data_IF_989090123286
#
_entry.id   IF_989090123286
#
_cell.length_a   1.000
_cell.length_b   1.000
_cell.length_c   1.000
_cell.angle_alpha   90.00
_cell.angle_beta   90.00
_cell.angle_gamma   90.00
#
_symmetry.space_group_name_H-M   'P 1'
#
loop_
_entity.id
_entity.type
_entity.pdbx_description
1 polymer ?
#
# COMPACT_ATOMS: atom_id res chain seq x y z
N UNK A 1 29.54 -44.06 -26.99
CA UNK A 1 28.58 -43.10 -27.05
C UNK A 1 29.24 -41.78 -27.12
N UNK A 2 29.61 -40.86 -27.83
CA UNK A 2 30.19 -39.90 -28.49
C UNK A 2 30.39 -38.88 -27.34
N UNK A 3 31.58 -38.45 -27.11
CA UNK A 3 31.80 -37.17 -26.20
C UNK A 3 31.15 -35.82 -26.56
N UNK A 4 30.83 -35.86 -27.74
CA UNK A 4 29.42 -34.54 -28.19
C UNK A 4 28.36 -34.43 -27.59
N UNK A 5 27.54 -36.30 -27.36
CA UNK A 5 26.64 -36.37 -26.92
C UNK A 5 26.64 -35.63 -25.29
N UNK A 6 27.79 -35.92 -24.55
CA UNK A 6 27.68 -35.49 -23.03
C UNK A 6 27.22 -33.75 -22.96
N UNK A 7 28.81 -33.32 -23.49
CA UNK A 7 28.53 -32.18 -24.10
C UNK A 7 27.11 -31.17 -24.45
N UNK A 8 26.33 -31.59 -25.23
CA UNK A 8 25.63 -31.12 -25.32
C UNK A 8 23.98 -31.15 -24.71
N UNK A 9 24.37 -32.43 -23.45
CA UNK A 9 23.49 -32.26 -22.32
C UNK A 9 23.80 -31.18 -21.58
N UNK A 10 25.29 -30.94 -21.55
CA UNK A 10 25.97 -29.76 -20.21
C UNK A 10 25.78 -28.73 -20.54
N UNK A 11 25.60 -28.02 -22.28
CA UNK A 11 24.80 -27.02 -22.61
C UNK A 11 23.65 -26.96 -22.58
N UNK A 12 23.00 -27.88 -22.41
CA UNK A 12 21.04 -27.33 -22.68
C UNK A 12 20.73 -27.09 -21.17
N UNK A 13 21.46 -27.40 -20.24
CA UNK A 13 21.41 -27.83 -18.90
C UNK A 13 21.54 -26.32 -18.32
N UNK A 14 22.48 -25.78 -18.70
CA UNK A 14 23.30 -24.06 -18.77
C UNK A 14 21.47 -23.65 -18.96
N UNK A 15 21.54 -23.57 -20.49
CA UNK A 15 20.72 -22.92 -20.91
C UNK A 15 19.08 -23.01 -20.17
N UNK A 16 18.85 -24.14 -19.75
CA UNK A 16 17.45 -24.13 -18.82
C UNK A 16 17.85 -23.70 -17.48
N UNK A 17 19.17 -23.65 -16.94
CA UNK A 17 19.57 -23.26 -15.81
C UNK A 17 19.27 -21.34 -15.84
N UNK A 18 19.82 -20.77 -16.79
CA UNK A 18 19.71 -19.50 -17.38
C UNK A 18 18.10 -18.93 -17.28
N UNK A 19 17.56 -19.81 -18.10
CA UNK A 19 15.98 -19.64 -18.43
C UNK A 19 15.68 -19.50 -16.80
N UNK A 20 15.94 -20.71 -16.15
CA UNK A 20 14.81 -21.09 -14.89
C UNK A 20 15.11 -19.47 -14.04
N UNK A 21 16.59 -18.96 -14.18
CA UNK A 21 17.25 -17.72 -13.36
C UNK A 21 16.54 -16.65 -14.12
N UNK A 22 16.61 -16.39 -15.13
CA UNK A 22 16.08 -15.36 -16.21
C UNK A 22 14.58 -15.20 -15.67
N UNK A 23 13.56 -16.17 -15.46
CA UNK A 23 12.18 -16.36 -15.21
C UNK A 23 12.23 -16.02 -13.44
N UNK A 24 12.82 -16.20 -12.36
CA UNK A 24 12.63 -15.94 -11.03
C UNK A 24 13.45 -14.55 -10.84
N UNK A 25 14.09 -13.78 -12.24
CA UNK A 25 14.27 -12.66 -11.88
C UNK A 25 13.71 -11.88 -12.88
N UNK A 26 12.61 -12.51 -13.40
CA UNK A 26 11.63 -11.72 -13.94
C UNK A 26 9.93 -11.59 -13.38
N UNK A 27 10.11 -12.65 -11.89
CA UNK A 27 8.74 -12.53 -11.46
C UNK A 27 9.19 -11.38 -9.69
N UNK A 28 10.18 -10.86 -9.81
CA UNK A 28 9.96 -9.71 -9.00
C UNK A 28 9.47 -8.63 -9.98
N UNK A 29 8.12 -8.56 -9.21
CA UNK A 29 7.32 -6.90 -9.34
C UNK A 29 8.54 -6.39 -8.98
N UNK A 30 9.12 -5.45 -9.42
CA UNK A 30 10.02 -4.66 -9.61
C UNK A 30 9.52 -3.92 -7.95
N UNK A 31 10.77 -4.71 -7.60
CA UNK A 31 10.85 -3.51 -6.11
C UNK A 31 11.01 -2.18 -6.18
N UNK A 32 9.99 -1.68 -5.24
CA UNK A 32 10.10 -0.26 -5.53
C UNK A 32 11.48 0.68 -5.20
N UNK A 33 11.76 1.80 -6.31
CA UNK A 33 12.95 2.48 -5.86
C UNK A 33 13.35 3.27 -4.99
N UNK A 34 11.99 3.69 -3.83
CA UNK A 34 11.93 4.58 -2.89
C UNK A 34 10.51 4.18 -2.14
N UNK A 35 11.12 4.83 -0.99
CA UNK A 35 9.51 4.60 0.25
C UNK A 35 8.92 5.85 0.08
N UNK A 36 7.48 6.03 -0.88
CA UNK A 36 6.70 6.85 -0.58
C UNK A 36 6.71 8.51 0.82
N UNK A 37 6.88 9.42 0.47
CA UNK A 37 6.61 10.16 1.63
C UNK A 37 5.02 10.65 1.70
N UNK A 38 4.48 11.27 2.96
CA UNK A 38 3.56 11.79 2.78
C UNK A 38 3.60 12.90 1.90
N UNK A 39 4.34 14.27 1.99
CA UNK A 39 3.95 14.95 1.22
C UNK A 39 5.42 14.97 -0.11
N UNK A 40 4.85 15.10 -1.12
CA UNK A 40 5.78 14.73 -2.84
C UNK A 40 5.62 16.39 -3.58
N UNK A 41 6.81 16.48 -3.86
CA UNK A 41 7.22 17.80 -5.11
C UNK A 41 6.40 17.04 -6.14
N UNK A 42 5.69 16.24 -6.66
CA UNK A 42 5.03 15.91 -7.85
C UNK A 42 3.89 15.75 -7.78
N UNK A 43 3.08 16.00 -6.17
CA UNK A 43 1.29 16.81 -6.49
C UNK A 43 0.99 17.29 -7.08
N UNK A 44 -0.73 16.86 -7.71
CA UNK A 44 -1.32 17.28 -8.34
C UNK A 44 -2.84 17.14 -8.10
N UNK A 45 -3.77 18.28 -8.78
CA UNK A 45 -5.15 17.84 -8.33
C UNK A 45 -5.78 17.38 -9.88
N UNK A 46 -4.66 16.99 -10.54
CA UNK A 46 -5.19 15.87 -11.98
C UNK A 46 -5.78 14.76 -11.72
N UNK A 47 -5.80 14.44 -10.49
CA UNK A 47 -6.40 12.95 -10.43
C UNK A 47 -7.40 13.12 -9.17
N UNK A 48 -8.09 13.55 -8.76
CA UNK A 48 -9.43 14.63 -8.27
C UNK A 48 -10.62 14.49 -9.05
N UNK A 49 -11.28 13.01 -8.25
CA UNK A 49 -12.59 12.60 -9.48
C UNK A 49 -13.21 13.85 -8.96
N UNK A 50 -14.44 13.88 -10.32
CA UNK A 50 -15.29 14.82 -9.93
C UNK A 50 -16.81 14.53 -9.90
N UNK A 51 -17.25 14.56 -8.86
CA UNK A 51 -18.37 14.14 -8.74
C UNK A 51 -20.01 14.82 -8.24
N UNK A 52 -21.14 13.97 -8.06
CA UNK A 52 -21.78 15.20 -7.73
C UNK A 52 -22.39 16.07 -6.59
N UNK A 53 -22.62 17.05 -6.56
CA UNK A 53 -22.28 17.67 -5.49
C UNK A 53 -23.09 17.05 -3.81
N UNK A 54 -24.17 16.61 -4.58
CA UNK A 54 -25.32 15.72 -3.49
C UNK A 54 -24.57 14.19 -2.94
N UNK A 55 -23.58 13.71 -3.69
CA UNK A 55 -22.95 12.36 -3.71
C UNK A 55 -22.52 11.69 -2.06
N UNK A 56 -22.56 12.65 -1.24
CA UNK A 56 -22.21 12.54 -0.03
C UNK A 56 -23.25 12.15 0.82
N UNK A 57 -24.17 13.15 0.64
CA UNK A 57 -25.81 13.50 1.08
C UNK A 57 -26.39 12.10 0.82
N UNK A 58 -25.99 11.94 -0.65
CA UNK A 58 -27.25 10.51 -1.32
C UNK A 58 -26.39 9.17 -0.24
N UNK A 59 -25.27 8.98 -0.73
CA UNK A 59 -24.50 8.05 0.24
C UNK A 59 -25.01 7.59 2.01
N UNK A 60 -24.78 8.69 2.38
CA UNK A 60 -25.37 8.88 3.85
C UNK A 60 -26.84 8.36 4.01
N UNK A 61 -27.89 8.34 3.52
CA UNK A 61 -29.23 8.70 3.29
C UNK A 61 -29.50 7.09 2.66
N UNK A 62 -28.70 6.97 1.56
CA UNK A 62 -28.89 5.20 1.36
C UNK A 62 -28.55 4.46 2.77
N UNK A 63 -27.41 4.83 3.48
CA UNK A 63 -26.96 3.92 4.75
C UNK A 63 -27.57 4.14 6.05
N UNK A 64 -28.62 5.37 6.02
CA UNK A 64 -29.31 5.55 7.17
C UNK A 64 -30.11 4.39 7.23
N UNK A 65 -30.46 3.82 9.02
CA UNK A 65 -31.01 3.60 9.81
C UNK A 65 -30.46 1.70 9.07
N UNK A 66 -29.56 1.77 8.74
CA UNK A 66 -29.30 0.20 8.03
C UNK A 66 -28.57 -0.22 8.81
N UNK A 67 -28.34 -1.92 9.36
CA UNK A 67 -27.55 -2.36 10.03
C UNK A 67 -26.15 -2.25 9.49
N UNK A 68 -24.91 -2.49 9.99
CA UNK A 68 -23.34 -2.15 9.44
C UNK A 68 -23.29 -3.63 9.11
N UNK A 69 -22.68 -3.91 7.90
CA UNK A 69 -22.44 -5.08 7.30
C UNK A 69 -21.07 -4.65 6.75
N UNK A 70 -19.69 -5.34 7.25
CA UNK A 70 -18.76 -6.05 6.64
C UNK A 70 -18.10 -4.95 5.16
N UNK A 71 -18.67 -5.94 4.69
CA UNK A 71 -18.01 -5.59 3.17
C UNK A 71 -19.41 -5.22 2.14
N UNK A 72 -20.52 -3.93 3.19
CA UNK A 72 -21.34 -3.90 2.39
C UNK A 72 -21.93 -2.37 3.04
N UNK A 73 -21.36 -1.19 2.84
CA UNK A 73 -22.02 -0.17 3.60
C UNK A 73 -21.34 1.10 3.32
N UNK A 74 -21.84 2.72 3.69
CA UNK A 74 -21.24 3.36 3.28
C UNK A 74 -19.54 3.29 2.67
N UNK A 75 -18.90 3.25 3.54
CA UNK A 75 -17.14 3.35 3.18
C UNK A 75 -17.24 2.50 1.89
N UNK A 76 -17.71 1.29 1.11
CA UNK A 76 -17.49 1.03 0.16
C UNK A 76 -17.87 1.84 -1.16
N UNK A 77 -19.07 2.47 -0.78
CA UNK A 77 -19.45 3.31 -1.76
C UNK A 77 -18.84 4.48 -1.72
N UNK A 78 -18.21 4.88 -0.81
CA UNK A 78 -17.23 6.38 -0.66
C UNK A 78 -15.46 5.56 -1.67
N UNK A 79 -15.20 4.10 -1.60
CA UNK A 79 -13.91 3.61 -1.86
C UNK A 79 -14.11 3.39 -3.33
N UNK A 80 -15.25 2.64 -3.87
CA UNK A 80 -15.84 3.03 -5.18
C UNK A 80 -15.18 4.49 -6.17
N UNK A 81 -15.69 5.48 -6.00
CA UNK A 81 -15.46 6.56 -6.55
C UNK A 81 -14.63 7.21 -5.97
N UNK A 82 -13.84 7.36 -5.03
CA UNK A 82 -12.70 8.30 -4.24
C UNK A 82 -11.44 7.14 -4.67
N UNK A 83 -11.24 6.34 -4.95
CA UNK A 83 -10.20 5.36 -4.86
C UNK A 83 -10.39 4.39 -5.99
N UNK A 84 -11.22 3.70 -6.29
CA UNK A 84 -11.64 2.59 -7.16
C UNK A 84 -11.56 3.40 -8.77
N UNK A 85 -12.42 4.13 -8.66
CA UNK A 85 -12.81 4.65 -10.12
C UNK A 85 -11.26 5.68 -10.70
N UNK A 86 -10.46 6.21 -9.38
CA UNK A 86 -9.32 6.87 -9.48
C UNK A 86 -8.82 6.19 -10.17
N UNK A 87 -7.85 4.91 -9.96
CA UNK A 87 -7.42 3.69 -10.24
C UNK A 87 -7.99 3.28 -11.73
N UNK A 88 -8.63 3.01 -12.28
CA UNK A 88 -9.59 2.58 -13.60
C UNK A 88 -9.15 3.98 -14.18
N UNK A 89 -9.58 5.13 -14.00
CA UNK A 89 -9.46 5.99 -15.31
C UNK A 89 -8.51 6.17 -15.30
N UNK A 90 -7.01 5.99 -14.61
CA UNK A 90 -5.47 6.31 -14.48
C UNK A 90 -4.97 5.46 -14.88
N UNK A 91 -5.04 4.09 -14.70
CA UNK A 91 -4.63 2.66 -15.43
C UNK A 91 -2.96 2.87 -15.82
N UNK A 92 -2.52 3.43 -14.63
CA UNK A 92 -0.94 3.83 -14.55
C UNK A 92 0.04 2.99 -14.87
N UNK A 93 -0.27 1.25 -14.73
CA UNK A 93 0.14 -0.01 -15.22
C UNK A 93 0.30 0.13 -16.73
N UNK A 94 -1.15 0.52 -17.88
CA UNK A 94 -0.84 0.44 -18.86
C UNK A 94 -0.02 2.02 -19.68
N UNK A 95 0.70 2.64 -18.36
CA UNK A 95 1.26 3.81 -19.55
C UNK A 95 2.72 3.40 -18.64
N UNK A 96 3.11 2.52 -18.06
CA UNK A 96 4.57 2.15 -17.70
C UNK A 96 4.83 2.70 -16.72
N UNK A 97 4.08 3.13 -15.71
CA UNK A 97 4.02 4.21 -14.92
C UNK A 97 4.40 3.04 -13.60
N UNK A 98 5.10 3.37 -12.32
CA UNK A 98 4.98 2.42 -11.18
C UNK A 98 4.22 2.86 -10.16
N UNK A 99 3.72 2.20 -9.29
CA UNK A 99 2.68 2.66 -8.47
C UNK A 99 3.20 3.42 -7.68
N UNK A 100 4.22 3.84 -7.26
CA UNK A 100 5.23 5.00 -6.27
C UNK A 100 4.78 6.02 -7.35
N UNK A 101 5.46 5.73 -8.23
CA UNK A 101 5.39 7.28 -9.68
C UNK A 101 3.72 7.69 -9.54
N UNK A 102 2.83 6.82 -9.31
CA UNK A 102 0.87 7.30 -10.01
C UNK A 102 0.81 7.64 -8.13
N UNK A 103 0.93 7.31 -7.02
CA UNK A 103 1.06 7.93 -5.93
C UNK A 103 1.84 9.22 -5.70
N UNK A 104 2.50 9.41 -5.94
CA UNK A 104 3.34 10.61 -5.83
C UNK A 104 2.74 12.29 -6.41
N UNK A 105 2.21 11.54 -7.61
CA UNK A 105 1.61 12.50 -8.27
C UNK A 105 -0.31 12.96 -7.38
N UNK A 106 -0.67 11.68 -6.69
CA UNK A 106 -1.88 12.64 -5.85
C UNK A 106 -1.84 13.55 -5.16
N UNK A 107 -2.94 13.85 -4.49
CA UNK A 107 -2.44 14.84 -3.07
C UNK A 107 -2.22 14.17 -1.79
N UNK A 108 -1.81 14.91 -1.34
CA UNK A 108 -1.33 14.62 0.60
C UNK A 108 -2.38 13.58 1.07
N UNK A 109 -3.49 14.44 0.20
CA UNK A 109 -4.86 13.57 1.45
C UNK A 109 -5.78 12.30 0.54
N UNK A 110 -5.77 12.27 -0.83
CA UNK A 110 -5.52 10.88 -1.92
C UNK A 110 -4.48 9.97 -1.12
N UNK A 111 -3.14 10.49 -1.13
CA UNK A 111 -2.40 9.15 -0.69
C UNK A 111 -2.71 8.75 0.79
N UNK A 112 -2.80 9.41 1.82
CA UNK A 112 -3.19 9.12 2.64
C UNK A 112 -4.47 7.72 2.72
N UNK A 113 -5.47 8.52 2.03
CA UNK A 113 -6.91 7.37 1.72
C UNK A 113 -6.30 5.89 1.37
N UNK A 114 -5.34 6.35 0.00
CA UNK A 114 -5.40 5.70 -0.77
C UNK A 114 -4.37 4.20 -0.23
N UNK A 115 -3.45 4.81 0.88
CA UNK A 115 -2.30 3.67 1.29
C UNK A 115 -3.50 3.18 2.48
N UNK A 116 -4.21 4.05 3.01
CA UNK A 116 -5.04 2.79 4.53
C UNK A 116 -6.15 1.72 3.65
N UNK A 117 -6.61 1.91 2.53
CA UNK A 117 -6.98 1.11 1.52
C UNK A 117 -6.58 0.01 1.40
N UNK A 118 -5.21 0.44 0.55
CA UNK A 118 -4.13 -0.63 0.24
C UNK A 118 -3.60 -1.21 1.50
N UNK A 119 -3.80 -1.12 2.61
CA UNK A 119 -3.28 -1.74 3.79
C UNK A 119 -4.61 -2.07 4.13
N UNK A 120 -5.53 -2.08 4.20
CA UNK A 120 -7.05 -3.00 4.70
C UNK A 120 -7.31 -3.81 3.71
N UNK A 121 -6.59 -3.70 2.46
CA UNK A 121 -6.99 -4.86 1.13
C UNK A 121 -6.29 -6.05 1.45
N UNK A 122 -4.74 -5.36 1.80
CA UNK A 122 -3.49 -6.39 1.84
C UNK A 122 -4.01 -7.12 3.87
N UNK A 123 -3.87 -6.27 4.25
CA UNK A 123 -4.44 -7.27 6.08
C UNK A 123 -5.69 -7.67 5.73
N UNK A 124 -6.59 -7.94 5.21
CA UNK A 124 -7.82 -8.67 4.98
C UNK A 124 -7.26 -9.46 3.75
N UNK A 125 -6.49 -10.11 3.57
CA UNK A 125 -6.32 -10.82 2.04
C UNK A 125 -5.28 -11.74 2.93
N UNK A 126 -4.05 -11.29 3.94
CA UNK A 126 -2.72 -12.04 4.06
C UNK A 126 -2.03 -11.29 5.43
N UNK A 127 -2.79 -10.71 6.36
CA UNK A 127 -2.18 -9.79 7.37
C UNK A 127 -1.46 -8.48 6.69
N UNK A 128 -0.68 -8.04 8.11
CA UNK A 128 0.01 -6.69 8.32
C UNK A 128 1.32 -7.66 7.08
N UNK A 129 1.98 -8.90 7.43
CA UNK A 129 3.12 -9.27 6.12
C UNK A 129 2.42 -9.25 4.66
N UNK A 130 1.36 -9.30 3.93
CA UNK A 130 1.54 -9.44 2.59
C UNK A 130 1.14 -7.81 2.36
N UNK A 131 0.57 -6.72 3.33
CA UNK A 131 0.56 -5.57 3.08
C UNK A 131 2.37 -5.08 3.16
N UNK A 132 3.65 -5.24 3.90
CA UNK A 132 4.99 -5.15 4.11
C UNK A 132 5.62 -5.27 2.65
N UNK A 133 4.96 -6.49 2.17
CA UNK A 133 5.78 -7.62 1.09
C UNK A 133 5.04 -6.82 -0.38
N UNK A 134 3.75 -6.55 -0.55
CA UNK A 134 3.36 -5.86 -1.55
C UNK A 134 3.59 -4.81 -2.15
N UNK A 135 3.11 -3.92 -1.04
CA UNK A 135 3.29 -2.40 -0.93
C UNK A 135 4.84 -2.04 -0.31
N UNK A 136 5.88 -2.34 -0.15
CA UNK A 136 6.95 -1.75 0.31
C UNK A 136 7.05 -0.57 0.50
N UNK A 137 6.81 0.34 -0.68
CA UNK A 137 6.78 1.94 -0.72
C UNK A 137 5.79 2.55 0.06
N UNK A 138 4.93 1.86 0.74
CA UNK A 138 3.59 2.17 2.10
C UNK A 138 4.08 2.01 3.30
N UNK A 139 5.07 1.23 3.30
CA UNK A 139 5.74 1.29 4.45
C UNK A 139 5.44 2.19 5.80
N UNK A 140 6.54 3.45 5.36
CA UNK A 140 6.27 4.34 6.31
C UNK A 140 5.18 5.55 6.22
N UNK A 141 4.33 5.59 5.08
CA UNK A 141 3.39 5.99 4.38
C UNK A 141 2.36 5.71 5.33
N UNK A 142 1.95 4.24 5.44
CA UNK A 142 0.77 3.92 6.40
C UNK A 142 0.85 4.46 7.82
N UNK A 143 2.01 4.34 8.44
CA UNK A 143 1.77 4.95 9.58
C UNK A 143 1.61 6.54 9.69
N UNK A 144 1.98 6.93 9.05
CA UNK A 144 1.77 8.36 8.88
C UNK A 144 0.36 8.33 8.27
N UNK A 145 -0.40 8.11 7.87
CA UNK A 145 -1.70 7.97 7.48
C UNK A 145 -2.16 7.53 8.37
N UNK A 146 -2.40 6.53 9.35
CA UNK A 146 -2.42 6.16 10.80
C UNK A 146 -2.87 7.20 11.77
N UNK A 147 -1.42 7.85 11.64
CA UNK A 147 -1.69 9.46 12.53
C UNK A 147 -2.61 10.41 12.14
N UNK A 148 -2.29 10.62 10.65
CA UNK A 148 -3.61 11.57 10.18
C UNK A 148 -4.87 11.28 10.34
N UNK A 149 -5.16 10.26 10.56
CA UNK A 149 -6.69 10.07 10.64
C UNK A 149 -7.20 9.35 12.42
N UNK A 150 -6.28 9.61 13.01
CA UNK A 150 -6.24 9.09 14.59
C UNK A 150 -6.60 7.59 14.52
N UNK A 151 -6.20 6.99 14.07
CA UNK A 151 -6.58 5.29 14.11
C UNK A 151 -5.18 5.08 15.28
N UNK A 152 -5.08 5.63 16.49
CA UNK A 152 -4.01 5.50 17.68
C UNK A 152 -3.78 4.26 17.85
N UNK A 153 -4.87 3.32 17.89
CA UNK A 153 -3.85 1.84 18.59
C UNK A 153 -3.81 0.95 17.58
N UNK A 154 -4.03 1.34 16.51
CA UNK A 154 -2.78 1.04 14.92
C UNK A 154 -1.60 1.53 14.47
N UNK A 155 -2.16 2.84 14.92
CA UNK A 155 -0.49 3.40 14.74
C UNK A 155 0.57 2.90 15.81
N UNK A 156 0.11 2.75 16.89
CA UNK A 156 1.17 2.33 18.08
C UNK A 156 1.42 1.16 17.82
N UNK A 157 0.52 -0.08 17.11
CA UNK A 157 0.80 -1.43 17.21
C UNK A 157 1.62 -1.69 15.60
N UNK A 158 1.46 -0.77 14.89
CA UNK A 158 2.16 -0.77 13.66
C UNK A 158 3.47 -0.26 14.15
N UNK A 159 3.65 0.89 14.36
CA UNK A 159 5.01 1.36 14.77
C UNK A 159 6.01 0.18 15.40
N UNK A 160 5.65 -0.74 16.60
CA UNK A 160 6.36 -1.86 16.62
C UNK A 160 6.46 -2.53 15.62
N UNK A 161 5.78 -3.04 14.78
CA UNK A 161 5.78 -4.18 13.72
C UNK A 161 6.80 -2.86 12.75
N UNK A 162 6.94 -1.70 12.33
CA UNK A 162 8.35 -1.42 11.72
C UNK A 162 9.43 -1.24 12.45
N UNK A 163 9.77 -0.79 13.84
CA UNK A 163 10.65 -1.05 14.35
C UNK A 163 11.49 -2.51 14.60
N UNK A 164 10.60 -3.45 14.63
CA UNK A 164 10.97 -4.90 14.56
C UNK A 164 11.19 -5.10 12.63
N UNK A 165 10.43 -4.61 11.60
CA UNK A 165 11.11 -4.40 10.49
C UNK A 165 11.94 -3.70 10.11
N UNK A 166 12.29 -2.22 10.54
CA UNK A 166 13.57 -1.71 9.79
C UNK A 166 14.43 -1.74 10.89
N UNK A 167 14.27 -2.00 12.16
CA UNK A 167 15.23 -1.31 13.33
C UNK A 167 14.95 -0.64 13.74
N UNK A 168 15.45 -0.02 15.36
CA UNK A 168 15.49 1.11 16.23
C UNK A 168 15.49 2.41 15.20
N UNK A 169 14.73 3.22 14.81
CA UNK A 169 14.29 5.01 14.61
C UNK A 169 13.88 5.76 15.71
N UNK A 170 14.45 7.11 15.31
CA UNK A 170 14.08 7.99 16.42
C UNK A 170 12.51 9.03 15.79
N UNK A 171 13.09 9.06 14.56
CA UNK A 171 12.00 9.46 13.85
C UNK A 171 11.67 9.09 12.80
N UNK A 172 10.60 9.38 12.12
CA UNK A 172 9.97 9.00 10.56
C UNK A 172 10.87 9.62 9.70
N UNK A 173 11.48 11.18 9.67
CA UNK A 173 12.51 11.40 8.37
C UNK A 173 14.39 10.31 8.70
N UNK A 174 14.46 9.80 9.94
CA UNK A 174 15.56 9.13 9.95
C UNK A 174 15.64 7.62 9.37
N UNK A 175 14.05 7.32 9.56
CA UNK A 175 13.74 5.87 8.32
C UNK A 175 13.64 6.22 7.09
N UNK A 176 13.16 7.37 7.02
CA UNK A 176 13.49 7.39 5.08
C UNK A 176 14.88 7.67 5.30
N UNK A 177 15.89 8.64 5.78
CA UNK A 177 16.64 9.09 5.24
C UNK A 177 17.38 7.26 4.93
N UNK A 178 17.51 6.73 6.22
CA UNK A 178 18.23 5.73 6.16
C UNK A 178 17.73 4.66 5.12
N UNK A 179 16.47 4.54 4.67
CA UNK A 179 16.29 3.18 3.57
C UNK A 179 16.43 3.83 1.89
N UNK A 180 16.61 5.36 2.04
CA UNK A 180 16.65 5.86 0.61
C UNK A 180 17.66 6.54 0.82
N UNK A 181 19.35 5.58 1.12
CA UNK A 181 20.45 6.08 1.28
C UNK A 181 21.25 5.53 -0.04
N UNK A 182 21.58 6.18 -1.13
CA UNK A 182 21.89 6.03 -2.19
C UNK A 182 23.50 5.18 -2.29
N UNK A 183 24.11 5.01 -0.87
CA UNK A 183 25.29 4.60 -0.47
C UNK A 183 25.38 3.18 -0.24
N UNK A 184 24.46 2.68 -0.58
CA UNK A 184 23.54 1.29 -0.13
C UNK A 184 23.19 0.28 -0.78
N UNK A 185 23.80 -0.74 -1.93
CA UNK A 185 23.11 -1.25 -2.67
C UNK A 185 21.83 -1.42 -2.58
N UNK A 186 20.27 -1.05 -3.43
CA UNK A 186 19.17 -1.48 -3.06
C UNK A 186 18.85 -3.72 -3.10
N UNK A 187 19.39 -4.24 -3.91
CA UNK A 187 19.68 -5.65 -3.79
C UNK A 187 19.93 -6.31 -2.80
N UNK A 188 20.95 -5.85 -1.91
CA UNK A 188 21.42 -5.89 -0.26
C UNK A 188 20.67 -5.48 0.93
N UNK A 189 20.27 -4.49 0.22
CA UNK A 189 18.64 -3.90 1.26
C UNK A 189 17.45 -4.50 0.96
N UNK A 190 16.71 -5.39 -0.31
CA UNK A 190 16.08 -5.63 -0.19
C UNK A 190 16.44 -7.54 -0.29
N UNK A 191 17.66 -7.93 -0.26
CA UNK A 191 17.74 -9.69 0.73
C UNK A 191 18.05 -9.23 1.90
N UNK A 192 18.23 -8.43 2.75
CA UNK A 192 18.33 -8.77 4.22
C UNK A 192 16.50 -8.38 4.61
N UNK A 193 15.87 -7.46 3.68
CA UNK A 193 14.67 -7.16 3.97
C UNK A 193 13.58 -8.59 3.89
N UNK A 194 14.46 -9.37 3.54
CA UNK A 194 13.58 -10.90 2.60
C UNK A 194 14.26 -11.89 3.60
N UNK A 195 15.28 -11.44 4.65
CA UNK A 195 15.60 -12.85 5.81
C UNK A 195 14.70 -12.26 6.81
N UNK A 196 14.64 -10.88 7.62
CA UNK A 196 14.24 -10.76 8.40
C UNK A 196 12.75 -10.97 8.96
N UNK A 197 12.26 -11.38 7.75
CA UNK A 197 10.80 -11.94 7.65
C UNK A 197 10.30 -13.01 9.05
N UNK A 198 10.97 -13.73 8.90
CA UNK A 198 10.87 -15.31 9.96
C UNK A 198 10.37 -14.38 11.35
N UNK A 199 10.37 -13.39 11.91
CA UNK A 199 10.09 -13.15 13.50
C UNK A 199 9.65 -11.71 13.22
N UNK A 200 8.40 -11.38 12.37
CA UNK A 200 7.53 -10.23 12.66
C UNK A 200 6.59 -10.62 13.47
N UNK A 201 6.83 -11.20 14.74
CA UNK A 201 5.95 -11.77 15.25
C UNK A 201 5.12 -10.50 16.08
N UNK A 202 5.38 -8.82 15.92
CA UNK A 202 4.07 -7.88 16.18
C UNK A 202 2.88 -8.25 15.58
N UNK A 203 3.06 -8.46 13.97
CA UNK A 203 1.89 -8.24 13.44
C UNK A 203 0.39 -9.07 13.93
N UNK A 204 0.79 -10.25 14.47
CA UNK A 204 -0.36 -11.23 15.21
C UNK A 204 -1.09 -10.00 16.21
N UNK A 205 -0.45 -9.42 16.57
CA UNK A 205 -1.13 -8.31 17.83
C UNK A 205 -2.12 -7.71 16.75
N UNK A 206 -1.78 -6.41 15.72
CA UNK A 206 -3.13 -6.15 14.97
C UNK A 206 -3.79 -7.10 14.06
N UNK A 207 -3.41 -8.10 13.67
CA UNK A 207 -4.29 -9.16 13.37
C UNK A 207 -5.49 -9.81 14.17
N UNK A 208 -5.03 -9.97 15.71
CA UNK A 208 -6.01 -10.05 16.25
C UNK A 208 -7.13 -9.11 16.62
N UNK A 209 -6.73 -7.90 16.19
CA UNK A 209 -7.64 -6.81 16.69
C UNK A 209 -8.59 -6.83 15.37
N UNK A 210 -8.05 -6.58 14.32
CA UNK A 210 -8.29 -5.64 12.74
C UNK A 210 -9.42 -6.46 12.27
N UNK A 211 -9.75 -7.94 12.49
CA UNK A 211 -10.70 -8.05 12.12
C UNK A 211 -12.12 -8.27 12.71
N UNK A 212 -11.63 -8.28 14.10
CA UNK A 212 -13.23 -7.73 14.90
C UNK A 212 -14.36 -6.75 14.39
N UNK A 213 -15.72 -6.76 14.41
CA UNK A 213 -16.46 -6.28 13.88
C UNK A 213 -16.13 -4.64 15.00
N UNK A 214 -16.00 -4.40 15.85
CA UNK A 214 -15.89 -2.93 16.45
C UNK A 214 -14.55 -2.31 15.74
N UNK A 215 -13.53 -2.93 15.83
CA UNK A 215 -12.27 -2.43 15.48
C UNK A 215 -12.79 -2.07 13.42
N UNK A 216 -12.86 -2.93 12.91
CA UNK A 216 -13.57 -2.55 11.38
C UNK A 216 -14.52 -1.79 11.13
N UNK A 217 -14.95 -1.65 11.78
CA UNK A 217 -16.48 -0.41 12.24
C UNK A 217 -16.10 0.90 12.02
N UNK A 218 -15.13 0.98 13.62
CA UNK A 218 -13.81 2.17 13.79
C UNK A 218 -13.04 2.65 12.81
N UNK A 219 -12.43 1.69 12.18
CA UNK A 219 -11.78 1.87 10.93
C UNK A 219 -12.03 2.42 9.63
N UNK A 220 -13.39 1.63 9.37
CA UNK A 220 -13.95 2.09 8.31
C UNK A 220 -14.84 3.52 8.11
N UNK A 221 -15.04 4.07 9.29
CA UNK A 221 -15.59 5.17 9.96
C UNK A 221 -14.56 6.35 9.91
N UNK A 222 -13.25 5.88 10.33
CA UNK A 222 -12.28 7.00 10.20
C UNK A 222 -12.27 7.65 8.84
N UNK A 223 -12.23 6.59 8.23
CA UNK A 223 -11.77 6.81 6.44
C UNK A 223 -12.90 7.34 6.02
N UNK A 224 -14.32 7.05 6.38
CA UNK A 224 -15.16 8.25 5.90
C UNK A 224 -15.08 9.53 6.50
N UNK A 225 -14.84 9.64 7.52
CA UNK A 225 -14.60 11.39 8.09
C UNK A 225 -13.28 11.86 7.60
N UNK A 226 -12.38 11.20 7.33
CA UNK A 226 -11.59 11.57 6.51
C UNK A 226 -11.71 12.23 5.02
N UNK A 227 -12.37 11.89 4.03
CA UNK A 227 -13.35 12.29 3.03
C UNK A 227 -13.74 13.17 3.25
N UNK A 228 -14.89 12.86 4.42
CA UNK A 228 -16.23 14.02 4.82
C UNK A 228 -15.07 15.49 5.12
N UNK A 229 -14.03 15.41 5.50
CA UNK A 229 -13.27 16.49 6.28
C UNK A 229 -12.24 16.97 5.13
N UNK A 230 -11.77 16.78 4.11
CA UNK A 230 -11.22 16.84 2.94
C UNK A 230 -12.04 16.76 1.28
N UNK A 231 -13.03 17.22 1.72
CA UNK A 231 -13.61 17.30 -0.14
C UNK A 231 -12.68 18.08 -1.13
N UNK A 232 -11.94 19.04 -0.99
CA UNK A 232 -11.83 19.38 -2.50
C UNK A 232 -10.07 18.89 -3.06
N UNK A 233 -9.76 18.13 -1.84
CA UNK A 233 -8.22 17.44 -1.50
C UNK A 233 -8.66 15.93 -2.29
N UNK A 234 -9.74 15.37 -1.93
CA UNK A 234 -10.15 13.74 -2.26
C UNK A 234 -11.24 13.75 -3.50
N UNK A 235 -11.94 14.71 -3.23
CA UNK A 235 -13.29 14.70 -4.86
C UNK A 235 -13.27 16.29 -5.25
N UNK A 236 -14.34 16.35 -6.68
CA UNK A 236 -14.47 17.74 -6.94
C UNK A 236 -16.05 17.79 -7.17
N UNK A 237 -16.65 18.93 -6.43
CA UNK A 237 -18.37 18.59 -6.47
C UNK A 237 -18.13 19.22 -8.39
N UNK A 238 -18.76 18.66 -8.99
CA UNK A 238 -19.52 19.36 -10.53
C UNK A 238 -20.53 20.17 -10.09
N UNK A 239 -20.32 21.02 -10.80
CA UNK A 239 -21.16 22.52 -11.19
C UNK A 239 -22.01 22.73 -12.59
#
# INVERSE_FOLDING_TARGET
MKIGFIISIGVFLLIIGFFIWKRKSKNTQNAPTEFLKLESENQSNKHIPKLPENWIAEIEKKWDGKAWNKYNNAYYDIWAKACEDVYDKNKYWEKNQTHADFLNELTKEQRVYFTLINFESQVNNGGVYQFLFNYPELSILALQAMQETGLEKLEKDYEIVLKEFFGNFKTIQDLHSKFNDNHRDWNNRWTSFSEGYKELTSTEVIESYFFTEIFTKDYQQKLIDYVKSNPDKIYKIEY
#
